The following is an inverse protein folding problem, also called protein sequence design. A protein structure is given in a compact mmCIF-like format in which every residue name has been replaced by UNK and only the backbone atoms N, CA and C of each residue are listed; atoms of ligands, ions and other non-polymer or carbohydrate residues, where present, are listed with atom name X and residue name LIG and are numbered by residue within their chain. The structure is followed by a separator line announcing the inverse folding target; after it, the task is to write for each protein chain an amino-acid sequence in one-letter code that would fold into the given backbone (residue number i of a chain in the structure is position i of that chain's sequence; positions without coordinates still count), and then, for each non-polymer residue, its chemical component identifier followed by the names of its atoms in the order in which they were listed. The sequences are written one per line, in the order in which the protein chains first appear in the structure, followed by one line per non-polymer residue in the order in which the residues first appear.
data_IF_546256526521
#
_entry.id   IF_546256526521
#
_cell.length_a   1.000
_cell.length_b   1.000
_cell.length_c   1.000
_cell.angle_alpha   90.00
_cell.angle_beta   90.00
_cell.angle_gamma   90.00
#
_symmetry.space_group_name_H-M   'P 1'
#
loop_
_entity.id
_entity.type
_entity.pdbx_description
1 polymer ?
#
# COMPACT_ATOMS: atom_id res chain seq x y z
N UNK A 1 11.86 19.78 3.89
CA UNK A 1 11.26 18.90 3.70
C UNK A 1 10.72 18.23 3.99
N UNK A 2 9.15 17.92 4.63
CA UNK A 2 9.10 16.98 5.56
C UNK A 2 8.53 15.39 4.56
N UNK A 3 8.87 14.63 4.85
CA UNK A 3 8.49 12.96 4.44
C UNK A 3 7.16 12.31 4.65
N UNK A 4 6.22 12.19 3.84
CA UNK A 4 5.03 11.59 3.97
C UNK A 4 5.27 9.53 3.84
N UNK A 5 4.65 9.51 4.49
CA UNK A 5 4.52 7.98 4.35
C UNK A 5 3.39 7.12 4.01
N UNK A 6 3.29 6.85 2.44
CA UNK A 6 1.51 6.49 2.13
C UNK A 6 1.78 4.97 2.57
N UNK A 7 0.80 4.28 2.94
CA UNK A 7 0.94 2.83 3.23
C UNK A 7 -0.52 2.37 2.53
N UNK A 8 -0.08 1.37 2.22
CA UNK A 8 -1.15 0.83 0.71
C UNK A 8 -1.12 -0.89 1.30
N UNK A 9 -2.63 -1.36 1.14
CA UNK A 9 -2.73 -2.58 1.09
C UNK A 9 -2.81 -2.93 -0.64
N UNK A 10 -2.26 -3.98 -1.24
CA UNK A 10 -2.17 -4.30 -2.34
C UNK A 10 -2.12 -6.02 -2.53
N UNK A 11 -2.34 -6.88 -3.73
CA UNK A 11 -2.24 -7.88 -3.89
C UNK A 11 -0.38 -8.51 -3.78
N UNK A 12 -0.76 -9.94 -3.39
CA UNK A 12 1.22 -10.45 -3.41
C UNK A 12 1.69 -9.96 -4.35
N UNK A 13 1.62 -9.76 -5.57
CA UNK A 13 2.66 -9.00 -6.57
C UNK A 13 3.14 -7.45 -6.27
N UNK A 14 1.91 -6.76 -5.12
CA UNK A 14 2.46 -5.25 -5.64
C UNK A 14 2.26 -4.81 -7.03
N UNK A 15 1.15 -5.30 -7.42
CA UNK A 15 0.39 -4.55 -8.50
C UNK A 15 -0.01 -3.14 -8.17
N UNK A 16 0.38 -1.95 -8.66
CA UNK A 16 0.06 -0.68 -8.74
C UNK A 16 -1.47 -0.79 -8.60
N UNK A 17 -2.00 -1.19 -9.56
CA UNK A 17 -3.55 -0.89 -9.78
C UNK A 17 -4.26 -2.07 -8.76
N UNK A 18 -3.53 -2.65 -7.93
CA UNK A 18 -3.82 -3.62 -6.94
C UNK A 18 -4.22 -2.87 -5.06
N UNK A 19 -3.59 -1.28 -5.32
CA UNK A 19 -3.05 -0.81 -4.32
C UNK A 19 -4.07 0.32 -3.79
N UNK A 20 -4.65 -0.52 -2.57
CA UNK A 20 -5.22 0.80 -1.77
C UNK A 20 -4.66 1.22 -0.44
N UNK A 21 -4.83 2.83 -0.33
CA UNK A 21 -4.76 3.68 0.00
C UNK A 21 -5.44 3.22 1.82
N UNK A 22 -4.28 3.11 3.12
CA UNK A 22 -4.83 2.94 4.27
C UNK A 22 -4.51 3.89 5.21
N UNK A 23 -3.77 4.63 5.05
CA UNK A 23 -3.13 5.95 5.74
C UNK A 23 -1.70 6.68 5.34
N UNK A 24 -1.59 7.96 5.38
CA UNK A 24 -0.79 9.08 4.94
C UNK A 24 -0.45 9.45 6.64
N UNK A 25 0.25 9.49 6.79
CA UNK A 25 1.94 10.06 7.72
C UNK A 25 2.41 10.45 7.87
N UNK A 26 2.85 11.33 8.43
CA UNK A 26 4.50 12.01 8.66
C UNK A 26 4.87 11.44 9.56
N UNK A 27 4.37 10.95 10.60
CA UNK A 27 5.32 9.80 11.73
C UNK A 27 4.93 8.95 11.63
N UNK A 28 6.87 8.04 11.64
CA UNK A 28 6.87 7.06 11.69
C UNK A 28 6.86 5.66 12.36
N UNK A 29 6.14 6.19 13.68
CA UNK A 29 5.92 5.64 14.83
C UNK A 29 4.34 5.17 14.25
N UNK A 30 3.45 6.33 13.98
CA UNK A 30 2.33 6.28 13.44
C UNK A 30 2.09 5.36 12.08
N UNK A 31 3.67 5.46 11.67
CA UNK A 31 3.16 4.11 10.61
C UNK A 31 3.59 3.03 10.62
N UNK A 32 4.27 2.64 11.75
CA UNK A 32 4.50 1.16 12.25
C UNK A 32 3.32 0.49 12.96
N UNK A 33 2.14 1.68 13.51
CA UNK A 33 1.12 1.18 14.01
C UNK A 33 0.54 0.92 13.30
N UNK A 34 -0.03 1.47 12.10
CA UNK A 34 -1.14 0.93 10.98
C UNK A 34 -0.31 -0.16 10.32
N UNK A 35 0.68 -0.30 10.54
CA UNK A 35 1.52 -1.60 9.56
C UNK A 35 1.24 -3.24 10.43
N UNK A 36 1.52 -2.32 12.43
CA UNK A 36 1.44 -3.71 12.69
C UNK A 36 -0.25 -3.98 13.14
N UNK A 37 -1.01 -3.26 12.73
CA UNK A 37 -2.32 -3.37 12.90
C UNK A 37 -3.21 -4.01 11.89
N UNK A 38 -2.30 -3.63 10.72
CA UNK A 38 -2.46 -4.53 9.53
C UNK A 38 -2.20 -6.22 9.23
N UNK A 39 -1.12 -6.19 9.45
CA UNK A 39 -0.48 -7.61 9.87
C UNK A 39 -1.23 -8.27 10.62
N UNK A 40 -1.77 -7.79 12.10
CA UNK A 40 -2.74 -8.59 13.18
C UNK A 40 -4.23 -8.59 12.91
N UNK A 41 -4.49 -8.30 11.66
CA UNK A 41 -6.40 -8.30 10.93
C UNK A 41 -5.51 -9.38 9.75
N UNK A 42 -4.45 -9.47 9.61
CA UNK A 42 -4.55 -10.36 8.51
C UNK A 42 -4.44 -9.45 7.04
N UNK A 43 -4.54 -8.46 6.77
CA UNK A 43 -4.50 -7.94 5.43
C UNK A 43 -2.94 -7.50 5.22
N UNK A 44 -2.33 -7.96 5.44
CA UNK A 44 -0.86 -7.76 5.86
C UNK A 44 -0.47 -8.92 6.00
N UNK A 45 0.98 -9.59 5.53
CA UNK A 45 2.01 -10.41 5.91
C UNK A 45 3.06 -10.10 6.31
N UNK A 46 4.20 -10.40 7.12
CA UNK A 46 5.48 -10.05 7.35
C UNK A 46 6.31 -11.13 7.35
N UNK A 47 6.99 -11.67 6.42
CA UNK A 47 7.54 -12.72 6.51
C UNK A 47 7.18 -13.64 6.89
N UNK A 48 5.78 -14.20 6.90
CA UNK A 48 5.05 -15.54 7.69
C UNK A 48 3.70 -15.90 6.77
N UNK A 49 3.88 -17.08 6.81
CA UNK A 49 2.57 -17.52 6.02
C UNK A 49 1.39 -17.18 7.18
N UNK A 50 0.97 -16.69 8.33
CA UNK A 50 0.41 -16.57 9.31
C UNK A 50 0.51 -15.29 9.86
N UNK A 51 -0.55 -14.32 10.26
CA UNK A 51 -1.05 -13.14 10.84
C UNK A 51 -0.14 -12.76 12.31
N UNK A 52 -0.53 -14.05 12.99
CA UNK A 52 0.13 -13.98 14.38
C UNK A 52 1.52 -14.52 14.49
N UNK A 53 2.62 -15.46 13.72
CA UNK A 53 3.57 -15.32 13.54
C UNK A 53 4.04 -14.00 12.78
N UNK A 54 3.74 -13.77 11.93
CA UNK A 54 4.05 -12.13 10.68
C UNK A 54 4.15 -11.33 11.93
N UNK A 55 3.00 -10.83 12.51
CA UNK A 55 2.78 -9.91 13.75
C UNK A 55 3.74 -10.39 14.98
N UNK A 56 4.35 -11.01 15.44
CA UNK A 56 5.33 -11.18 16.62
C UNK A 56 6.54 -10.95 15.97
N UNK A 57 6.58 -11.60 14.53
CA UNK A 57 8.66 -11.19 13.94
C UNK A 57 8.60 -9.82 13.70
N UNK A 58 7.36 -8.62 13.15
CA UNK A 58 7.21 -7.33 13.18
C UNK A 58 7.49 -6.72 14.14
N UNK A 59 6.60 -6.87 15.31
CA UNK A 59 6.55 -6.46 17.15
C UNK A 59 8.25 -7.29 16.91
N UNK A 60 8.82 -7.96 17.29
CA UNK A 60 10.48 -8.08 17.25
C UNK A 60 11.14 -7.53 17.00
N UNK A 61 11.37 -7.23 15.34
CA UNK A 61 11.91 -6.27 14.76
C UNK A 61 11.93 -4.64 14.91
N UNK A 62 10.67 -4.42 15.40
CA UNK A 62 10.43 -2.75 15.85
C UNK A 62 10.43 -2.26 17.10
N UNK A 63 10.96 -3.76 18.07
CA UNK A 63 11.55 -3.41 19.13
C UNK A 63 13.06 -3.25 19.38
N UNK A 64 13.76 -3.42 18.23
CA UNK A 64 15.37 -3.83 18.02
C UNK A 64 15.39 -2.73 17.23
N UNK A 65 14.29 -1.77 16.45
CA UNK A 65 14.51 -0.93 15.61
C UNK A 65 14.93 -1.32 14.25
N UNK A 66 15.14 -2.35 14.09
CA UNK A 66 15.35 -3.11 12.66
C UNK A 66 14.25 -4.22 12.23
N UNK A 67 12.99 -2.97 11.90
CA UNK A 67 11.90 -3.13 10.68
C UNK A 67 12.45 -3.31 9.40
N UNK A 68 12.28 -4.26 8.62
CA UNK A 68 12.23 -4.20 7.32
C UNK A 68 11.30 -4.30 6.70
N UNK A 69 10.49 -3.22 5.86
CA UNK A 69 9.82 -3.20 5.11
C UNK A 69 9.45 -3.63 3.66
N UNK A 70 11.15 -4.38 3.44
CA UNK A 70 10.78 -5.28 2.19
C UNK A 70 10.20 -6.35 2.73
N UNK A 71 10.01 -7.05 3.72
CA UNK A 71 9.87 -8.01 4.45
C UNK A 71 8.29 -8.05 4.24
N UNK A 72 7.47 -7.00 4.08
CA UNK A 72 6.15 -7.19 3.65
C UNK A 72 5.63 -7.20 2.45
N UNK A 73 4.56 -8.64 2.73
CA UNK A 73 3.64 -8.98 1.72
C UNK A 73 1.97 -8.42 1.45
N UNK A 74 1.68 -8.30 0.75
CA UNK A 74 0.14 -7.85 0.63
C UNK A 74 0.44 -6.32 1.30
N UNK A 75 1.22 -5.75 1.32
CA UNK A 75 1.50 -4.10 2.11
C UNK A 75 2.87 -3.42 0.95
N UNK A 76 2.72 -1.97 1.17
CA UNK A 76 4.02 -1.24 0.44
C UNK A 76 3.62 -0.02 1.39
N UNK A 77 5.09 0.33 1.70
CA UNK A 77 4.59 1.99 1.54
C UNK A 77 5.69 2.46 0.57
N UNK A 78 5.33 3.73 0.40
CA UNK A 78 5.38 4.73 -0.31
C UNK A 78 6.22 6.03 0.29
N UNK A 79 7.36 6.63 0.20
CA UNK A 79 7.71 7.92 0.61
C UNK A 79 7.84 9.18 -0.22
N UNK A 80 6.93 10.08 0.05
CA UNK A 80 6.97 11.34 -0.77
C UNK A 80 7.04 12.11 0.03
N UNK A 81 7.08 13.39 -0.44
CA UNK A 81 7.97 14.96 0.61
C UNK A 81 6.47 15.83 0.10
N UNK A 82 6.09 16.45 0.85
CA UNK A 82 4.96 17.46 0.85
C UNK A 82 5.83 18.38 -0.33
N UNK A 83 5.77 17.95 -1.80
CA UNK A 83 5.88 19.33 -2.83
C UNK A 83 5.14 20.31 -2.91
N UNK A 84 4.28 21.56 -2.01
CA UNK A 84 3.58 22.59 -2.04
C UNK A 84 4.38 23.34 -3.25
N UNK A 85 3.87 23.13 -4.34
CA UNK A 85 4.44 24.00 -5.39
C UNK A 85 3.93 25.41 -5.83
N UNK A 86 4.52 26.75 -5.57
CA UNK A 86 4.34 27.26 -5.86
C UNK A 86 4.06 27.50 -7.19
N UNK A 87 4.52 27.11 -8.07
CA UNK A 87 4.58 27.09 -9.40
C UNK A 87 4.89 25.59 -10.06
N UNK A 88 4.01 25.83 -11.47
CA UNK A 88 3.72 24.08 -11.57
C UNK A 88 5.30 24.11 -12.52
N UNK A 89 6.09 23.42 -11.62
CA UNK A 89 7.30 22.98 -11.93
C UNK A 89 8.16 21.91 -11.66
N UNK A 90 8.67 20.81 -12.61
CA UNK A 90 9.06 19.79 -12.55
C UNK A 90 9.06 19.20 -11.02
N UNK A 91 8.20 17.82 -11.33
CA UNK A 91 8.14 17.04 -9.96
C UNK A 91 9.73 16.74 -10.00
N UNK A 92 10.47 16.44 -8.53
CA UNK A 92 11.84 15.25 -8.37
C UNK A 92 11.42 14.60 -9.26
N UNK A 93 12.83 13.83 -9.70
CA UNK A 93 13.44 12.75 -10.38
C UNK A 93 12.48 11.35 -8.92
N UNK A 94 13.10 11.72 -7.48
CA UNK A 94 12.35 11.17 -6.73
C UNK A 94 11.09 10.95 -6.49
N UNK A 95 9.99 11.68 -7.05
CA UNK A 95 8.72 11.50 -6.56
C UNK A 95 8.09 11.53 -8.24
N UNK A 96 8.84 11.21 -9.23
CA UNK A 96 8.38 11.02 -10.14
C UNK A 96 7.19 9.87 -10.74
N UNK A 97 7.66 8.74 -9.56
CA UNK A 97 7.11 7.51 -10.09
C UNK A 97 5.87 7.52 -8.97
N UNK A 98 5.09 8.56 -8.89
CA UNK A 98 4.02 8.33 -8.08
C UNK A 98 3.01 8.32 -8.38
N UNK A 99 2.22 6.95 -9.49
CA UNK A 99 1.31 6.72 -10.54
C UNK A 99 -0.20 7.70 -10.08
N UNK A 100 -0.86 8.18 -10.86
CA UNK A 100 -1.94 9.18 -10.59
C UNK A 100 -2.85 8.73 -10.57
N UNK A 101 -3.21 9.13 -9.18
CA UNK A 101 -4.66 8.46 -8.66
C UNK A 101 -5.65 8.93 -9.39
N UNK A 102 -5.99 8.19 -10.61
CA UNK A 102 -7.46 7.86 -11.13
C UNK A 102 -8.40 8.62 -10.77
N UNK A 103 -8.84 9.81 -10.86
CA UNK A 103 -9.99 10.50 -10.60
C UNK A 103 -11.14 9.49 -10.79
N UNK A 104 -12.39 9.85 -10.05
CA UNK A 104 -13.46 8.83 -10.29
C UNK A 104 -14.29 8.97 -11.23
N UNK A 105 -14.30 10.19 -12.17
CA UNK A 105 -14.83 9.83 -13.13
C UNK A 105 -14.16 8.90 -14.00
N UNK A 106 -12.59 8.49 -14.22
CA UNK A 106 -12.06 7.40 -14.91
C UNK A 106 -12.15 6.48 -14.37
N UNK A 107 -12.07 5.79 -13.49
CA UNK A 107 -12.82 4.51 -12.75
C UNK A 107 -14.32 4.12 -13.21
N UNK A 108 -15.25 5.19 -13.54
CA UNK A 108 -16.58 4.33 -13.92
C UNK A 108 -16.64 4.49 -15.38
N UNK A 109 -15.34 4.48 -16.34
CA UNK A 109 -15.65 4.05 -17.65
C UNK A 109 -15.06 2.83 -18.06
N UNK A 110 -15.10 1.96 -17.05
CA UNK A 110 -14.92 0.48 -17.62
C UNK A 110 -15.84 -0.18 -17.64
N UNK A 111 -16.00 -0.95 -18.97
CA UNK A 111 -17.35 -1.41 -19.09
C UNK A 111 -17.57 -2.37 -19.00
N UNK A 112 -18.26 -3.36 -17.44
CA UNK A 112 -18.77 -4.67 -16.80
C UNK A 112 -18.74 -5.13 -17.97
N UNK A 113 -17.80 -6.22 -18.59
CA UNK A 113 -18.68 -7.19 -19.19
C UNK A 113 -19.19 -8.57 -18.36
N UNK A 114 -20.64 -8.35 -18.96
CA UNK A 114 -21.08 -9.50 -18.47
C UNK A 114 -21.09 -10.77 -18.63
N UNK A 115 -21.05 -11.74 -18.09
CA UNK A 115 -20.55 -12.78 -17.63
C UNK A 115 -21.69 -13.89 -18.49
N UNK A 116 -21.56 -14.26 -19.39
CA UNK A 116 -22.97 -15.21 -19.83
C UNK A 116 -22.81 -16.52 -19.62
N UNK A 117 -23.67 -17.03 -18.84
CA UNK A 117 -23.75 -18.28 -18.14
C UNK A 117 -24.53 -19.60 -19.37
N UNK A 118 -23.16 -19.90 -20.16
CA UNK A 118 -23.56 -20.91 -21.35
C UNK A 118 -23.85 -22.16 -20.34
N UNK A 119 -25.24 -22.87 -19.93
CA UNK A 119 -26.24 -23.42 -19.13
C UNK A 119 -26.51 -24.28 -20.47
N UNK A 120 -25.23 -25.07 -20.86
CA UNK A 120 -25.79 -26.39 -21.47
C UNK A 120 -26.08 -27.95 -21.15
N UNK A 121 -27.58 -27.74 -21.26
CA UNK A 121 -28.40 -29.15 -21.15
C UNK A 121 -28.88 -29.40 -22.06
N UNK A 122 -27.72 -30.91 -22.00
CA UNK A 122 -28.68 -32.57 -22.54
C UNK A 122 -27.66 -33.48 -21.99
#
# INVERSE_FOLDING_TARGET
MQTIHLIFNCNQWKEYASGRLIAATTDAEAMYAVIGGEIRAGNMDYDSETATVGFMKFKEDYMKGEVNLSKLDYGMVIETCNAQTSEPQSLPEHCANIPRLLSESELASEPYTEIEEELEVD
#
